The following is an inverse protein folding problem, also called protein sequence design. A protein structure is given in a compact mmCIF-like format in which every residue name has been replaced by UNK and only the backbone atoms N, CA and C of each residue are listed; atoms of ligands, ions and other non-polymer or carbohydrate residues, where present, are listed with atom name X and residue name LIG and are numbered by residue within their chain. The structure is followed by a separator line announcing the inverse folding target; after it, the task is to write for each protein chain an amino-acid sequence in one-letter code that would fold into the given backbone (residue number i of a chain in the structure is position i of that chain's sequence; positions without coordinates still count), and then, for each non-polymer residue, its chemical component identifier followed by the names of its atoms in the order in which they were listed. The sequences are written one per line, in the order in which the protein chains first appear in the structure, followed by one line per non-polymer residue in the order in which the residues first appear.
data_IF_045659131020
#
_entry.id   IF_045659131020
#
_cell.length_a   1.000
_cell.length_b   1.000
_cell.length_c   1.000
_cell.angle_alpha   90.00
_cell.angle_beta   90.00
_cell.angle_gamma   90.00
#
_symmetry.space_group_name_H-M   'P 1'
#
loop_
_entity.id
_entity.type
_entity.pdbx_description
1 polymer ?
#
# COMPACT_ATOMS: atom_id res chain seq x y z
N UNK A 1 -7.98 10.20 10.09
CA UNK A 1 -9.08 10.85 10.12
C UNK A 1 -10.01 10.22 10.00
N UNK A 2 -12.05 10.48 10.59
CA UNK A 2 -12.80 9.52 10.64
C UNK A 2 -13.29 8.78 8.91
N UNK A 3 -13.08 9.91 8.00
CA UNK A 3 -13.33 9.23 6.77
C UNK A 3 -12.07 8.18 6.50
N UNK A 4 -11.17 8.23 6.24
CA UNK A 4 -9.93 7.34 6.27
C UNK A 4 -10.19 6.31 7.03
N UNK A 5 -10.38 6.41 8.47
CA UNK A 5 -10.43 5.01 9.32
C UNK A 5 -12.09 4.12 8.71
N UNK A 6 -12.70 5.30 8.25
CA UNK A 6 -13.79 3.97 7.68
C UNK A 6 -13.53 3.50 6.47
N UNK A 7 -12.98 3.93 5.65
CA UNK A 7 -12.74 3.42 4.68
C UNK A 7 -11.64 2.62 4.51
N UNK A 8 -11.01 2.20 5.30
CA UNK A 8 -9.84 1.81 5.73
C UNK A 8 -10.17 0.37 6.04
N UNK A 9 -11.49 0.20 7.60
CA UNK A 9 -12.50 -0.64 7.56
C UNK A 9 -13.36 -1.40 6.80
N UNK A 10 -13.03 -1.11 5.44
CA UNK A 10 -14.10 -1.35 4.51
C UNK A 10 -13.33 -1.74 3.25
N UNK A 11 -11.57 -1.73 3.53
CA UNK A 11 -10.66 -2.00 2.17
C UNK A 11 -11.44 -0.56 0.90
N UNK A 12 -11.93 -0.03 1.12
CA UNK A 12 -12.11 1.59 0.13
C UNK A 12 -11.03 1.92 0.14
N UNK A 13 -10.23 2.20 0.86
CA UNK A 13 -9.22 3.28 0.93
C UNK A 13 -8.18 2.28 0.18
N UNK A 14 -8.14 1.21 0.22
CA UNK A 14 -6.97 0.52 -0.66
C UNK A 14 -7.59 0.34 -2.34
N UNK A 15 -8.87 -0.10 -2.31
CA UNK A 15 -9.19 0.53 -4.00
C UNK A 15 -9.17 1.36 -4.03
N UNK A 16 -9.16 3.04 -3.84
CA UNK A 16 -8.50 4.22 -4.22
C UNK A 16 -7.37 3.95 -4.23
N UNK A 17 -6.28 3.20 -3.55
CA UNK A 17 -4.96 3.44 -3.73
C UNK A 17 -4.64 2.72 -4.80
N UNK A 18 -5.06 1.63 -5.03
CA UNK A 18 -4.83 0.82 -6.34
C UNK A 18 -5.35 2.01 -7.68
N UNK A 19 -6.26 2.66 -7.70
CA UNK A 19 -6.70 3.37 -8.81
C UNK A 19 -5.38 4.60 -8.92
N UNK A 20 -4.71 5.07 -8.05
CA UNK A 20 -4.11 6.23 -7.72
C UNK A 20 -2.66 5.28 -8.45
N UNK A 21 -2.05 4.35 -7.85
CA UNK A 21 -1.03 3.57 -8.18
C UNK A 21 -1.07 3.30 -10.46
N UNK A 22 -2.10 3.08 -10.56
CA UNK A 22 -2.53 3.06 -11.94
C UNK A 22 -2.19 4.32 -12.84
N UNK A 23 -2.59 5.48 -12.09
CA UNK A 23 -2.09 6.97 -12.67
C UNK A 23 -0.45 7.37 -12.14
N UNK A 24 -0.40 7.32 -10.99
CA UNK A 24 1.04 7.61 -10.57
C UNK A 24 2.09 6.77 -11.32
N UNK A 25 2.13 5.69 -11.77
CA UNK A 25 3.42 4.55 -11.94
C UNK A 25 2.92 4.06 -13.50
N UNK A 26 2.00 4.45 -14.50
CA UNK A 26 1.60 3.68 -15.84
C UNK A 26 1.42 2.44 -15.61
N UNK A 27 1.15 1.78 -14.79
CA UNK A 27 0.64 0.12 -14.10
C UNK A 27 -0.58 -0.01 -14.65
N UNK A 28 -0.68 -0.99 -15.60
CA UNK A 28 -1.90 -1.78 -15.64
C UNK A 28 -3.12 -2.55 -14.72
N UNK A 29 -4.22 -2.21 -14.10
CA UNK A 29 -4.61 -2.89 -13.44
C UNK A 29 -4.95 -3.83 -12.73
N UNK A 30 -4.67 -4.70 -14.07
CA UNK A 30 -3.94 -6.38 -13.83
C UNK A 30 -2.75 -6.59 -13.56
N UNK A 31 -2.03 -5.88 -13.36
CA UNK A 31 -0.60 -5.98 -12.49
C UNK A 31 -0.53 -5.38 -11.06
N UNK A 32 -1.89 -4.90 -10.72
CA UNK A 32 -1.66 -4.28 -9.18
C UNK A 32 -2.71 -5.63 -8.25
N UNK A 33 -1.81 -6.38 -6.97
CA UNK A 33 -2.12 -7.18 -6.63
C UNK A 33 -2.04 -6.11 -5.02
N UNK A 34 -3.97 -6.48 -4.38
CA UNK A 34 -3.76 -6.19 -3.03
C UNK A 34 -3.63 -7.16 -2.06
N UNK A 35 -3.09 -6.69 -0.97
CA UNK A 35 -2.53 -7.76 -0.37
C UNK A 35 -2.71 -7.11 0.97
N UNK A 36 -3.39 -7.89 1.95
CA UNK A 36 -3.53 -8.02 3.48
C UNK A 36 -2.33 -8.01 3.98
N UNK A 37 -1.50 -6.89 4.95
CA UNK A 37 -0.45 -7.15 6.08
C UNK A 37 -1.03 -6.08 7.39
N UNK A 38 -1.37 -7.23 7.89
CA UNK A 38 -1.64 -6.65 9.97
C UNK A 38 -0.64 -6.16 10.30
N UNK A 39 0.24 -6.53 10.61
CA UNK A 39 1.47 -5.60 10.67
C UNK A 39 1.76 -4.17 10.34
N UNK A 40 1.28 -3.83 9.35
CA UNK A 40 1.47 -2.67 8.56
C UNK A 40 2.99 -2.27 8.50
N UNK A 41 3.79 -3.47 8.75
CA UNK A 41 5.54 -2.69 8.49
C UNK A 41 5.44 -2.88 7.13
N UNK A 42 5.14 -3.79 6.01
CA UNK A 42 5.76 -3.74 4.92
C UNK A 42 4.73 -2.53 4.22
N UNK A 43 4.43 -1.19 3.77
CA UNK A 43 4.31 -0.17 3.46
C UNK A 43 3.63 -0.80 1.55
N UNK A 44 4.42 -1.37 0.82
CA UNK A 44 4.43 -1.42 -0.33
C UNK A 44 5.46 -2.06 -0.90
N UNK A 45 5.17 -2.93 -1.96
CA UNK A 45 6.04 -3.99 -2.93
C UNK A 45 6.25 -3.75 -4.18
N UNK A 46 7.16 -3.68 -5.16
CA UNK A 46 7.24 -3.56 -6.52
C UNK A 46 7.96 -4.98 -6.94
N UNK A 47 7.73 -5.52 -8.03
CA UNK A 47 8.00 -6.91 -8.31
C UNK A 47 8.59 -5.93 -9.85
N UNK A 48 9.89 -6.67 -10.65
CA UNK A 48 10.09 -6.84 -11.03
C UNK A 48 10.52 -7.68 -12.18
N UNK A 49 10.94 -7.62 -13.53
CA UNK A 49 10.64 -8.59 -15.28
C UNK A 49 11.92 -9.63 -14.90
N UNK A 50 13.29 -9.16 -13.55
CA UNK A 50 13.67 -10.63 -13.03
C UNK A 50 12.95 -11.14 -12.22
N UNK A 51 12.00 -11.48 -11.78
CA UNK A 51 11.40 -11.86 -10.84
C UNK A 51 11.60 -11.33 -9.34
N UNK A 52 11.97 -10.32 -9.34
CA UNK A 52 12.99 -9.95 -7.77
C UNK A 52 11.82 -8.84 -7.32
N UNK A 53 12.06 -9.16 -6.08
CA UNK A 53 11.05 -8.38 -5.14
C UNK A 53 11.58 -7.38 -4.34
N UNK A 54 11.01 -5.76 -4.43
CA UNK A 54 11.91 -4.54 -3.23
C UNK A 54 10.35 -4.35 -2.37
N UNK A 55 10.71 -4.27 -1.25
CA UNK A 55 9.86 -4.33 -0.10
C UNK A 55 10.55 -2.68 0.56
N UNK A 56 9.59 -2.19 0.15
CA UNK A 56 9.41 -0.98 1.36
C UNK A 56 9.10 -0.94 2.88
N UNK A 57 10.14 -1.00 4.20
CA UNK A 57 10.02 -1.70 5.26
C UNK A 57 9.77 -0.03 6.21
N UNK A 58 9.25 -0.24 7.20
CA UNK A 58 9.22 0.98 7.78
C UNK A 58 7.94 0.79 9.13
N UNK A 59 8.39 1.63 9.72
CA UNK A 59 7.30 1.78 11.32
C UNK A 59 6.25 2.35 10.93
N UNK A 60 5.06 2.37 10.95
CA UNK A 60 3.99 3.36 10.62
C UNK A 60 3.66 4.40 10.48
N UNK A 61 4.51 5.73 10.40
CA UNK A 61 4.69 6.56 10.48
C UNK A 61 4.69 7.64 9.24
N UNK A 62 3.85 8.43 8.94
CA UNK A 62 3.82 9.56 7.88
C UNK A 62 4.78 10.36 7.31
N UNK A 63 5.66 10.96 8.95
CA UNK A 63 6.79 11.58 8.57
C UNK A 63 7.53 11.11 7.91
N UNK A 64 8.02 9.56 7.33
CA UNK A 64 8.69 8.93 7.02
C UNK A 64 8.62 9.53 5.30
N UNK A 65 7.33 9.05 4.78
CA UNK A 65 6.63 9.20 3.27
C UNK A 65 6.56 10.65 3.31
N UNK A 66 6.49 11.73 3.96
CA UNK A 66 6.16 13.37 3.69
C UNK A 66 7.89 13.79 3.80
N UNK A 67 8.14 13.50 4.43
CA UNK A 67 9.85 13.82 4.43
C UNK A 67 10.85 13.71 3.29
N UNK A 68 10.54 12.37 2.30
CA UNK A 68 11.14 11.79 1.79
C UNK A 68 10.79 12.58 0.48
N UNK A 69 9.44 12.54 -0.03
CA UNK A 69 8.59 13.71 -0.82
C UNK A 69 9.17 14.80 -1.38
N UNK A 70 9.64 15.62 0.00
CA UNK A 70 10.32 16.63 -0.05
C UNK A 70 11.60 16.95 -0.30
N UNK A 71 12.42 15.64 0.09
CA UNK A 71 13.73 15.35 -0.40
C UNK A 71 14.64 14.75 -1.39
N UNK A 72 13.66 13.72 -1.81
CA UNK A 72 14.25 13.19 -3.09
C UNK A 72 14.43 13.91 -4.17
N UNK A 73 15.99 12.89 -4.21
CA UNK A 73 16.45 12.01 -3.99
C UNK A 73 17.04 11.28 -2.93
N UNK A 74 17.47 12.58 -1.86
CA UNK A 74 18.28 12.46 -1.06
C UNK A 74 17.28 11.96 0.62
N UNK A 75 17.99 11.13 1.27
CA UNK A 75 17.59 11.06 2.60
C UNK A 75 18.02 11.61 3.82
N UNK A 76 16.94 12.25 4.49
CA UNK A 76 17.21 13.30 5.74
C UNK A 76 17.42 12.26 7.07
N UNK A 77 17.76 12.65 7.67
CA UNK A 77 18.00 12.61 8.86
C UNK A 77 16.66 12.08 9.81
N UNK A 78 15.86 11.61 10.35
CA UNK A 78 14.91 11.48 11.17
C UNK A 78 15.02 11.05 12.57
N UNK A 79 14.14 11.12 13.41
CA UNK A 79 13.86 10.81 14.75
C UNK A 79 13.24 9.88 14.54
N UNK A 80 12.23 9.27 13.55
CA UNK A 80 11.31 8.20 13.62
C UNK A 80 12.00 6.74 14.47
N UNK A 81 11.09 5.98 15.21
CA UNK A 81 11.87 4.92 15.74
C UNK A 81 12.32 4.07 14.63
N UNK A 82 13.31 3.13 15.00
CA UNK A 82 14.07 2.33 14.23
C UNK A 82 13.25 0.93 13.82
N UNK A 83 13.37 0.56 12.98
CA UNK A 83 12.69 -0.98 12.78
C UNK A 83 13.34 -1.76 13.32
N UNK A 84 12.83 -3.03 13.98
CA UNK A 84 13.54 -3.85 14.99
C UNK A 84 12.83 -4.87 14.65
N UNK A 85 13.51 -6.05 13.53
CA UNK A 85 13.04 -6.87 13.14
C UNK A 85 13.35 -8.03 13.74
N UNK A 86 14.17 -7.89 14.89
CA UNK A 86 14.29 -9.20 16.04
C UNK A 86 13.20 -8.90 17.00
N UNK A 87 12.83 -7.89 17.26
CA UNK A 87 11.27 -7.47 18.28
C UNK A 87 10.06 -8.04 17.55
N UNK A 88 10.41 -7.75 15.80
CA UNK A 88 9.00 -8.41 15.09
C UNK A 88 9.02 -9.80 15.18
N UNK A 89 8.02 -10.54 15.61
CA UNK A 89 7.97 -11.81 15.84
C UNK A 89 7.39 -12.22 14.24
N UNK A 90 6.36 -12.06 13.37
CA UNK A 90 6.39 -12.53 12.09
C UNK A 90 5.88 -11.19 11.08
N UNK A 91 6.21 -11.62 9.73
CA UNK A 91 5.15 -10.51 8.78
C UNK A 91 3.92 -11.62 8.46
N UNK A 92 2.92 -11.23 8.13
CA UNK A 92 2.03 -11.96 7.76
C UNK A 92 0.97 -11.41 6.43
N UNK A 93 0.88 -12.59 5.12
CA UNK A 93 0.03 -11.62 3.94
C UNK A 93 -1.00 -12.71 3.85
N UNK A 94 -2.34 -12.35 3.29
CA UNK A 94 -3.67 -12.78 3.14
C UNK A 94 -4.05 -12.08 1.89
N UNK A 95 -4.72 -13.14 0.96
CA UNK A 95 -6.15 -12.12 0.16
C UNK A 95 -6.83 -11.52 0.34
N UNK A 96 -7.43 -9.96 -0.03
CA UNK A 96 -8.44 -9.78 0.74
C UNK A 96 -9.41 -10.15 0.17
N UNK A 97 -10.76 -10.80 1.44
CA UNK A 97 -12.05 -11.25 0.84
C UNK A 97 -12.80 -10.21 0.35
N UNK A 98 -13.00 -10.30 -1.19
CA UNK A 98 -13.87 -9.36 -1.86
C UNK A 98 -15.11 -9.66 -1.79
N UNK A 99 -15.63 -10.92 -0.99
CA UNK A 99 -17.44 -11.61 -0.77
C UNK A 99 -17.53 -10.50 0.47
N UNK A 100 -16.35 -10.38 1.68
CA UNK A 100 -17.01 -9.18 2.95
C UNK A 100 -16.77 -7.95 2.37
N UNK A 101 -15.59 -7.62 2.04
CA UNK A 101 -15.67 -6.21 1.78
C UNK A 101 -15.48 -6.07 0.15
N UNK A 102 -17.01 -5.47 0.06
CA UNK A 102 -17.09 -5.54 -1.56
C UNK A 102 -16.97 -4.48 -1.65
N UNK A 103 -17.12 -3.33 -1.54
CA UNK A 103 -15.94 -1.55 -2.00
C UNK A 103 -15.11 -2.12 -2.42
N UNK A 104 -14.06 -3.17 -2.10
CA UNK A 104 -12.61 -3.42 -3.32
C UNK A 104 -13.26 -4.22 -4.41
N UNK A 105 -14.06 -4.51 -4.60
CA UNK A 105 -14.65 -5.27 -6.00
C UNK A 105 -15.20 -4.08 -6.60
N UNK A 106 -16.15 -3.56 -6.26
CA UNK A 106 -16.70 -2.43 -6.91
C UNK A 106 -14.69 -1.28 -7.37
N UNK A 107 -14.11 -1.36 -6.56
CA UNK A 107 -13.06 -0.81 -6.95
C UNK A 107 -12.50 -1.19 -8.13
N UNK A 108 -12.38 -2.55 -8.28
CA UNK A 108 -11.69 -3.59 -9.20
C UNK A 108 -12.64 -3.13 -10.52
N UNK A 109 -13.74 -3.25 -10.49
CA UNK A 109 -14.65 -3.14 -11.46
C UNK A 109 -14.58 -2.00 -12.10
N UNK A 110 -14.69 -0.79 -11.28
CA UNK A 110 -14.16 0.63 -11.43
C UNK A 110 -13.04 1.05 -12.73
N UNK A 111 -11.86 0.59 -11.92
CA UNK A 111 -10.88 0.91 -13.16
C UNK A 111 -10.52 -0.12 -14.17
N UNK A 112 -11.46 -1.43 -14.01
CA UNK A 112 -11.67 -2.06 -15.42
C UNK A 112 -12.67 -1.50 -16.44
N UNK A 113 -13.53 -1.02 -16.06
CA UNK A 113 -14.49 -0.26 -16.90
C UNK A 113 -14.16 0.98 -17.43
N UNK A 114 -12.86 1.82 -16.84
CA UNK A 114 -12.80 3.47 -16.90
C UNK A 114 -13.38 4.20 -17.46
N UNK A 115 -13.16 5.22 -17.96
CA UNK A 115 -13.81 6.81 -18.35
C UNK A 115 -14.70 6.91 -17.45
N UNK A 116 -15.78 7.85 -16.56
CA UNK A 116 -16.36 8.60 -15.90
C UNK A 116 -17.82 7.60 -16.17
#
# INVERSE_FOLDING_TARGET
GAKVTIDSSTLMNKGFEMIEAKWLFDVEPSRIEIVVHPQSIVHSMVQFEDASVIAQLGMPDMRVPIQYAFSYPERLVSDVPRLDLFKLACLTFEKPDTGKFRNLAFAYESIRRGGN
#
